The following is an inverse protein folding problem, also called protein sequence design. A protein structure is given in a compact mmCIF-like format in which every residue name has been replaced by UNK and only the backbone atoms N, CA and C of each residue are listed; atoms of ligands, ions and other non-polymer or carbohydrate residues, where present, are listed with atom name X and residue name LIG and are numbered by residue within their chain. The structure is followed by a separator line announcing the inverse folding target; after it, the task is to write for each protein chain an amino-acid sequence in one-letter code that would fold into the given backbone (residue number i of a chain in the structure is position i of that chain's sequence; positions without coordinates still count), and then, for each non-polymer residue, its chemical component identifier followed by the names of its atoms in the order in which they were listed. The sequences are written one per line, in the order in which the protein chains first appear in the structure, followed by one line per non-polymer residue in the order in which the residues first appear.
data_IF_863263912388
#
_entry.id   IF_863263912388
#
_cell.length_a   1.000
_cell.length_b   1.000
_cell.length_c   1.000
_cell.angle_alpha   90.00
_cell.angle_beta   90.00
_cell.angle_gamma   90.00
#
_symmetry.space_group_name_H-M   'P 1'
#
loop_
_entity.id
_entity.type
_entity.pdbx_description
1 polymer ?
#
# COMPACT_ATOMS: atom_id res chain seq x y z
N UNK A 1 10.46 6.70 6.27
CA UNK A 1 10.07 6.73 4.52
C UNK A 1 8.97 5.72 4.64
N UNK A 2 7.70 6.77 3.84
CA UNK A 2 6.95 5.87 3.26
C UNK A 2 6.94 5.06 2.23
N UNK A 3 6.41 3.72 2.14
CA UNK A 3 6.87 2.78 1.13
C UNK A 3 6.07 3.33 -0.46
N UNK A 4 6.80 3.68 -1.47
CA UNK A 4 6.69 3.59 -2.56
C UNK A 4 5.91 2.64 -3.37
N UNK A 5 5.11 2.80 -4.58
CA UNK A 5 4.73 2.28 -5.28
C UNK A 5 5.58 0.54 -5.66
N UNK A 6 6.60 1.34 -6.24
CA UNK A 6 8.05 0.56 -6.68
C UNK A 6 8.49 -0.47 -5.67
N UNK A 7 8.45 0.27 -4.98
CA UNK A 7 9.66 -0.58 -3.66
C UNK A 7 8.24 -1.80 -3.18
N UNK A 8 6.77 -1.61 -3.06
CA UNK A 8 5.71 -2.44 -2.26
C UNK A 8 5.74 -3.42 -4.50
N UNK A 9 5.92 -3.29 -5.47
CA UNK A 9 5.86 -4.11 -6.33
C UNK A 9 7.09 -5.07 -5.73
N UNK A 10 8.60 -4.50 -5.59
CA UNK A 10 9.35 -5.35 -5.31
C UNK A 10 9.52 -6.30 -4.27
N UNK A 11 8.57 -5.77 -3.42
CA UNK A 11 8.42 -6.85 -2.44
C UNK A 11 7.56 -7.67 -2.05
N UNK A 12 6.68 -7.99 -3.65
CA UNK A 12 5.93 -9.31 -4.07
C UNK A 12 6.60 -10.19 -4.85
N UNK A 13 8.10 -9.94 -5.05
CA UNK A 13 9.21 -11.02 -5.79
C UNK A 13 10.04 -11.32 -4.21
N UNK A 14 9.60 -12.09 -3.46
CA UNK A 14 9.31 -12.62 -2.27
C UNK A 14 10.19 -14.27 -2.89
N UNK A 15 9.90 -15.04 -3.13
CA UNK A 15 10.04 -16.27 -3.85
C UNK A 15 8.54 -17.18 -3.39
N UNK A 16 7.23 -16.13 -2.42
CA UNK A 16 6.17 -17.15 -2.81
C UNK A 16 5.45 -17.84 -3.49
N UNK A 17 5.18 -19.00 -3.27
CA UNK A 17 4.30 -19.94 -4.04
C UNK A 17 3.01 -19.71 -4.32
N UNK A 18 2.37 -19.28 -5.43
CA UNK A 18 1.40 -19.06 -6.36
C UNK A 18 0.93 -20.39 -7.16
N UNK A 19 -0.29 -20.42 -6.95
CA UNK A 19 -0.99 -21.40 -8.04
C UNK A 19 -2.38 -20.88 -8.51
N UNK A 20 -2.46 -20.59 -9.90
CA UNK A 20 -3.63 -20.56 -10.29
C UNK A 20 -4.09 -21.64 -11.27
N UNK A 21 -4.85 -22.35 -11.18
CA UNK A 21 -5.33 -23.37 -11.83
C UNK A 21 -4.91 -24.56 -11.68
N UNK A 22 -4.01 -25.38 -12.69
CA UNK A 22 -3.30 -25.85 -12.94
C UNK A 22 -1.81 -25.05 -13.01
N UNK A 23 -1.05 -23.65 -12.76
CA UNK A 23 0.01 -23.14 -13.27
C UNK A 23 0.61 -22.44 -12.13
N UNK A 24 1.80 -22.88 -11.98
CA UNK A 24 2.69 -22.01 -10.78
C UNK A 24 3.08 -20.76 -11.58
N UNK A 25 2.85 -19.65 -10.53
CA UNK A 25 3.23 -18.37 -10.70
C UNK A 25 4.34 -17.93 -10.37
N UNK A 26 5.43 -17.21 -11.46
CA UNK A 26 6.91 -16.97 -11.01
C UNK A 26 6.80 -15.69 -10.58
N UNK A 27 6.15 -14.78 -10.95
CA UNK A 27 6.23 -13.37 -10.80
C UNK A 27 4.78 -12.75 -11.00
N UNK A 28 4.22 -12.02 -9.37
CA UNK A 28 2.77 -12.05 -9.29
C UNK A 28 2.52 -10.45 -10.58
N UNK A 29 3.77 -9.90 -10.17
CA UNK A 29 3.83 -8.76 -10.70
C UNK A 29 3.56 -7.91 -12.23
N UNK A 30 3.76 -9.29 -13.00
CA UNK A 30 4.09 -9.17 -14.01
C UNK A 30 3.17 -10.01 -15.15
N UNK A 31 3.16 -11.38 -14.31
CA UNK A 31 1.49 -12.40 -14.60
C UNK A 31 -0.01 -11.86 -15.52
N UNK A 32 -0.53 -12.04 -16.19
CA UNK A 32 -1.59 -11.58 -16.57
C UNK A 32 -2.35 -11.70 -15.41
N UNK A 33 -2.81 -12.64 -15.08
CA UNK A 33 -3.92 -12.85 -14.29
C UNK A 33 -3.77 -11.61 -12.96
N UNK A 34 -2.78 -11.15 -12.68
CA UNK A 34 -2.39 -10.59 -11.29
C UNK A 34 -1.62 -9.15 -11.62
N UNK A 35 -1.19 -8.61 -12.62
CA UNK A 35 -0.04 -7.47 -12.91
C UNK A 35 -0.95 -6.08 -12.29
N UNK A 36 -2.51 -6.63 -13.31
CA UNK A 36 -3.32 -5.47 -13.37
C UNK A 36 -3.67 -5.29 -11.61
N UNK A 37 -3.83 -5.98 -10.71
CA UNK A 37 -4.52 -5.69 -9.38
C UNK A 37 -3.05 -5.44 -8.51
N UNK A 38 -1.91 -5.96 -8.84
CA UNK A 38 -0.70 -5.47 -8.11
C UNK A 38 -0.28 -4.26 -8.35
N UNK A 39 -0.23 -3.97 -9.98
CA UNK A 39 -0.44 -2.30 -9.84
C UNK A 39 -1.15 -1.40 -9.22
N UNK A 40 -2.51 -1.56 -8.91
CA UNK A 40 -3.80 -0.87 -8.64
C UNK A 40 -3.24 -1.01 -6.95
N UNK A 41 -2.51 -1.60 -6.23
CA UNK A 41 -2.24 -2.12 -4.79
C UNK A 41 -0.95 -0.83 -4.60
N UNK A 42 0.13 -1.14 -5.75
CA UNK A 42 1.11 -0.06 -5.91
C UNK A 42 0.46 1.48 -5.83
N UNK A 43 -0.06 1.61 -7.05
CA UNK A 43 -0.99 2.93 -6.85
C UNK A 43 -1.43 3.52 -5.16
N UNK A 44 -1.43 2.92 -4.60
CA UNK A 44 -2.14 3.40 -3.44
C UNK A 44 -1.03 3.99 -2.26
N UNK A 45 0.12 2.58 -2.51
CA UNK A 45 0.79 2.87 -1.60
C UNK A 45 2.30 3.97 -2.20
N UNK A 46 1.85 4.68 -3.60
CA UNK A 46 2.09 5.79 -4.22
C UNK A 46 1.69 7.29 -4.06
N UNK A 47 0.50 7.03 -4.23
CA UNK A 47 -0.62 8.17 -3.31
C UNK A 47 -0.09 8.36 -1.80
N UNK A 48 0.31 7.51 -1.04
CA UNK A 48 1.10 8.15 0.02
C UNK A 48 2.38 7.99 0.32
N UNK A 49 2.89 7.91 -0.62
CA UNK A 49 3.94 8.31 -0.50
C UNK A 49 4.60 9.77 -0.89
N UNK A 50 3.41 10.29 -2.02
CA UNK A 50 3.66 11.84 -2.29
C UNK A 50 3.81 12.38 -1.49
N UNK A 51 4.53 13.45 -1.55
CA UNK A 51 4.81 14.56 -0.40
C UNK A 51 3.72 15.45 -0.47
N UNK A 52 3.20 15.81 -1.70
CA UNK A 52 1.64 16.46 -1.64
C UNK A 52 0.55 16.13 -1.40
N UNK A 53 0.63 15.06 -1.15
CA UNK A 53 -0.26 14.09 -0.36
C UNK A 53 -0.56 13.71 1.09
N UNK A 54 0.59 14.41 1.20
CA UNK A 54 1.88 14.24 2.65
C UNK A 54 0.60 14.77 3.82
N UNK A 55 -0.08 15.82 3.99
CA UNK A 55 -0.45 15.93 5.42
C UNK A 55 -2.22 15.06 5.37
N UNK A 56 -2.17 14.52 4.63
CA UNK A 56 -4.09 13.66 4.43
C UNK A 56 -3.16 12.59 4.49
N UNK A 57 -2.46 12.15 3.67
CA UNK A 57 -2.51 10.61 3.83
C UNK A 57 -1.35 10.16 5.11
N UNK A 58 -1.22 10.21 6.01
CA UNK A 58 0.11 9.94 7.12
C UNK A 58 -0.50 11.15 8.06
N UNK A 59 0.24 10.25 9.28
CA UNK A 59 -0.07 10.90 10.43
C UNK A 59 1.83 10.74 11.53
N UNK A 60 2.36 11.27 12.47
CA UNK A 60 3.18 11.04 13.09
C UNK A 60 3.05 10.46 14.29
N UNK A 61 3.87 9.30 14.79
CA UNK A 61 3.62 8.55 16.40
C UNK A 61 4.75 8.05 15.94
N UNK A 62 5.49 8.60 17.81
CA UNK A 62 6.61 7.82 18.20
C UNK A 62 8.00 8.01 17.13
N UNK A 63 7.60 9.28 17.18
CA UNK A 63 8.84 10.07 16.16
C UNK A 63 8.77 9.25 14.43
N UNK A 64 7.89 8.30 14.33
CA UNK A 64 7.90 7.85 12.84
C UNK A 64 6.52 8.58 11.99
N UNK A 65 6.82 8.41 10.91
CA UNK A 65 5.30 8.46 9.87
C UNK A 65 4.98 7.11 9.62
N UNK A 66 3.58 7.52 9.23
CA UNK A 66 2.59 6.51 8.88
C UNK A 66 1.69 6.46 7.97
N UNK A 67 1.01 5.41 7.14
CA UNK A 67 -0.43 5.69 6.56
C UNK A 67 -1.18 6.08 7.62
N UNK A 68 -1.90 7.11 6.72
CA UNK A 68 -3.50 6.92 7.79
C UNK A 68 -4.50 5.78 7.97
N UNK A 69 -4.06 5.24 7.22
CA UNK A 69 -4.99 3.88 7.45
C UNK A 69 -4.74 3.21 8.95
N UNK A 70 -3.54 3.59 9.27
CA UNK A 70 -3.21 2.57 10.33
C UNK A 70 -2.99 3.61 11.99
N UNK A 71 -3.65 4.86 11.71
CA UNK A 71 -4.55 5.84 12.70
C UNK A 71 -5.34 5.15 13.69
N UNK A 72 -4.88 5.26 14.83
CA UNK A 72 -6.01 4.18 15.63
C UNK A 72 -6.76 5.46 15.93
N UNK A 73 -8.36 5.38 15.68
CA UNK A 73 -8.80 6.88 16.18
C UNK A 73 -9.60 6.59 17.51
N UNK A 74 -9.05 7.94 17.77
CA UNK A 74 -9.77 7.91 19.44
C UNK A 74 -10.65 8.76 19.75
N UNK A 75 -11.13 9.85 18.53
CA UNK A 75 -12.13 10.41 18.45
C UNK A 75 -12.60 10.75 17.34
N UNK A 76 -14.37 11.24 17.10
CA UNK A 76 -14.60 11.31 15.30
C UNK A 76 -14.03 12.03 14.55
N UNK A 77 -13.02 12.64 15.07
CA UNK A 77 -11.73 13.92 14.43
C UNK A 77 -11.05 13.18 13.71
N UNK A 78 -10.48 12.08 14.41
CA UNK A 78 -9.68 11.23 13.99
C UNK A 78 -9.94 10.31 12.88
N UNK A 79 -11.51 9.91 13.41
CA UNK A 79 -12.17 8.32 11.97
C UNK A 79 -12.62 9.16 10.76
N UNK A 80 -12.90 10.88 10.85
CA UNK A 80 -13.12 11.35 9.19
C UNK A 80 -11.99 11.63 9.29
N UNK A 81 -10.59 12.21 9.52
CA UNK A 81 -9.13 12.32 8.56
C UNK A 81 -9.09 10.58 8.41
N UNK A 82 -9.25 9.72 9.22
CA UNK A 82 -9.30 8.46 8.07
C UNK A 82 -9.56 7.75 7.65
N UNK A 83 -10.88 7.89 7.55
CA UNK A 83 -11.71 8.33 5.97
C UNK A 83 -11.22 8.55 5.13
N UNK A 84 -10.67 9.98 4.82
CA UNK A 84 -9.93 10.76 3.85
C UNK A 84 -9.04 9.78 3.05
N UNK A 85 -8.30 8.96 3.95
CA UNK A 85 -7.74 8.06 3.01
C UNK A 85 -8.40 6.52 2.34
N UNK A 86 -9.81 6.20 2.35
CA UNK A 86 -10.40 4.64 2.26
C UNK A 86 -11.13 5.26 1.08
#
# INVERSE_FOLDING_TARGET
MLRSGKEHLETLRDGRVIYIGSERVDDVTTHQAFRNAAQTVAMIYEMKADPAARAEMTYEEDGGRHSIYFLRARSREDLQRRMVGH
#
